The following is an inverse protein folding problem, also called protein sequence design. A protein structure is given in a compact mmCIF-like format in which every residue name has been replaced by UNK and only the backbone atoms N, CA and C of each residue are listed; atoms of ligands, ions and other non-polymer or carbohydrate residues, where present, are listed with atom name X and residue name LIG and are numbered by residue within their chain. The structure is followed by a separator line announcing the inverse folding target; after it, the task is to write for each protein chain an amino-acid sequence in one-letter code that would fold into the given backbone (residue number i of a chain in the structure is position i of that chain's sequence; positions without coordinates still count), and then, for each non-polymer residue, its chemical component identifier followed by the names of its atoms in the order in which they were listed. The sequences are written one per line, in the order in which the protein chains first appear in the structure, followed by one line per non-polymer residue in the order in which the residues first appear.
data_IF_296466566928
#
_entry.id   IF_296466566928
#
_cell.length_a   1.000
_cell.length_b   1.000
_cell.length_c   1.000
_cell.angle_alpha   90.00
_cell.angle_beta   90.00
_cell.angle_gamma   90.00
#
_symmetry.space_group_name_H-M   'P 1'
#
loop_
_entity.id
_entity.type
_entity.pdbx_description
1 polymer ?
#
# COMPACT_ATOMS: atom_id res chain seq x y z
N UNK A 1 41.66 -0.92 -8.79
CA UNK A 1 41.29 -1.34 -8.69
C UNK A 1 39.90 -1.08 -7.38
N UNK A 2 38.43 -0.43 -8.03
CA UNK A 2 37.76 0.05 -6.82
C UNK A 2 37.36 -1.18 -6.75
N UNK A 3 37.04 -2.14 -5.46
CA UNK A 3 36.59 -3.38 -5.60
C UNK A 3 35.24 -2.74 -4.38
N UNK A 4 33.96 -3.21 -4.77
CA UNK A 4 32.86 -3.04 -3.70
C UNK A 4 32.37 -4.11 -3.06
N UNK A 5 32.59 -3.96 -1.42
CA UNK A 5 32.66 -5.36 -0.49
C UNK A 5 30.99 -5.03 -0.53
N UNK A 6 30.16 -6.09 -1.46
CA UNK A 6 29.10 -6.12 -1.35
C UNK A 6 28.48 -7.17 -0.10
N UNK A 7 28.50 -7.22 0.86
CA UNK A 7 27.88 -8.49 2.10
C UNK A 7 26.95 -8.42 1.43
N UNK A 8 26.72 -10.11 1.38
CA UNK A 8 25.54 -10.45 0.81
C UNK A 8 24.22 -10.23 2.00
N UNK A 9 23.21 -9.40 2.02
CA UNK A 9 22.06 -9.18 3.08
C UNK A 9 21.08 -10.07 2.68
N UNK A 10 21.10 -11.51 3.37
CA UNK A 10 19.64 -11.87 3.36
C UNK A 10 18.73 -11.48 3.88
N UNK A 11 17.30 -11.73 3.81
CA UNK A 11 15.73 -11.30 4.22
C UNK A 11 15.27 -12.06 4.57
N UNK A 12 14.02 -12.46 5.34
CA UNK A 12 13.11 -13.06 5.39
C UNK A 12 11.48 -13.16 4.56
N UNK A 13 11.45 -14.36 4.16
CA UNK A 13 10.20 -14.37 3.52
C UNK A 13 8.87 -13.57 4.45
N UNK A 14 8.40 -12.10 3.58
CA UNK A 14 7.38 -11.76 4.31
C UNK A 14 7.86 -10.35 4.93
N UNK A 15 9.41 -10.22 5.01
CA UNK A 15 9.90 -9.13 5.28
C UNK A 15 10.26 -7.83 4.64
N UNK A 16 9.79 -6.66 5.09
CA UNK A 16 9.57 -5.15 3.94
C UNK A 16 11.01 -4.45 4.30
N UNK A 17 11.87 -4.35 3.43
CA UNK A 17 12.85 -3.74 2.97
C UNK A 17 13.21 -2.12 2.65
N UNK A 18 13.61 -1.33 3.01
CA UNK A 18 14.13 0.15 2.23
C UNK A 18 15.02 -0.24 1.42
N UNK A 19 15.07 0.02 0.34
CA UNK A 19 16.17 -0.10 -0.64
C UNK A 19 16.92 0.91 -0.57
N UNK A 20 17.96 0.84 -1.22
CA UNK A 20 19.85 1.82 -0.92
C UNK A 20 19.13 3.25 -0.88
N UNK A 21 18.38 3.59 -2.50
CA UNK A 21 17.89 5.04 -2.85
C UNK A 21 17.09 5.54 -1.62
N UNK A 22 16.62 4.66 -0.81
CA UNK A 22 15.57 5.64 0.10
C UNK A 22 14.08 6.16 0.28
N UNK A 23 13.65 5.54 -1.18
CA UNK A 23 12.32 5.51 -1.57
C UNK A 23 11.98 4.36 -1.73
N UNK A 24 12.32 3.81 -2.15
CA UNK A 24 11.73 2.17 -2.58
C UNK A 24 11.74 1.44 -1.33
N UNK A 25 10.88 0.42 -1.60
CA UNK A 25 10.70 -0.65 -0.58
C UNK A 25 10.39 -1.92 -1.28
N UNK A 26 11.29 -3.10 -0.70
CA UNK A 26 10.70 -4.35 -1.63
C UNK A 26 10.16 -5.56 -0.44
N UNK A 27 9.06 -5.96 -0.54
CA UNK A 27 9.15 -7.11 -0.15
C UNK A 27 9.97 -8.38 -0.53
N UNK A 28 10.10 -9.49 0.74
CA UNK A 28 10.98 -10.62 0.06
C UNK A 28 9.40 -11.44 0.05
N UNK A 29 9.32 -12.44 -1.20
CA UNK A 29 8.36 -13.28 -1.12
C UNK A 29 9.31 -14.69 -1.29
N UNK A 30 8.74 -15.97 -0.97
CA UNK A 30 9.05 -17.22 -1.65
C UNK A 30 9.23 -17.11 -3.03
N UNK A 31 8.79 -16.36 -3.83
CA UNK A 31 8.73 -15.92 -5.30
C UNK A 31 10.09 -15.11 -5.64
N UNK A 32 10.44 -14.45 -4.96
CA UNK A 32 11.80 -13.71 -5.11
C UNK A 32 11.16 -11.83 -4.46
N UNK A 33 11.99 -10.54 -4.89
CA UNK A 33 11.80 -9.52 -4.50
C UNK A 33 10.73 -8.91 -5.10
N UNK A 34 9.62 -8.01 -4.33
CA UNK A 34 8.32 -7.99 -5.08
C UNK A 34 9.19 -6.01 -4.52
N UNK A 35 9.56 -4.83 -5.51
CA UNK A 35 9.31 -3.94 -4.76
C UNK A 35 9.04 -2.52 -5.82
N UNK A 36 9.00 -1.52 -4.69
CA UNK A 36 8.29 -0.61 -5.42
C UNK A 36 9.35 0.45 -6.78
N UNK A 37 8.55 0.85 -7.34
CA UNK A 37 9.32 1.39 -8.60
C UNK A 37 8.88 3.26 -8.37
N UNK A 38 9.04 4.25 -7.57
CA UNK A 38 8.46 5.13 -7.39
C UNK A 38 9.84 5.67 -8.04
N UNK A 39 9.62 6.41 -8.84
CA UNK A 39 10.38 8.08 -9.31
C UNK A 39 11.03 8.54 -7.94
N UNK A 40 12.46 8.67 -7.43
CA UNK A 40 12.58 9.07 -6.25
C UNK A 40 13.15 10.61 -6.86
N UNK A 41 12.39 11.82 -6.17
CA UNK A 41 12.23 13.38 -6.36
C UNK A 41 13.00 13.46 -5.38
N UNK A 42 14.14 13.38 -5.45
CA UNK A 42 15.64 13.88 -4.76
C UNK A 42 14.82 15.49 -3.86
N UNK A 43 13.94 15.49 -2.80
CA UNK A 43 13.77 16.52 -2.14
C UNK A 43 13.05 16.04 -1.20
N UNK A 44 13.66 15.37 0.33
CA UNK A 44 13.33 15.47 1.35
C UNK A 44 12.85 14.04 1.47
N UNK A 45 13.80 13.12 2.07
CA UNK A 45 12.96 11.76 2.75
C UNK A 45 11.64 11.37 2.84
N UNK A 46 10.93 10.62 1.49
CA UNK A 46 9.79 10.05 1.84
C UNK A 46 9.75 9.29 3.42
N UNK A 47 8.61 9.74 4.43
CA UNK A 47 9.12 9.00 5.64
C UNK A 47 8.80 7.57 4.68
N UNK A 48 9.25 6.21 5.30
CA UNK A 48 8.70 5.17 5.00
C UNK A 48 7.04 4.78 5.27
N UNK A 49 6.47 5.62 6.12
CA UNK A 49 5.37 5.35 6.17
C UNK A 49 3.98 5.66 4.70
N UNK A 50 4.74 6.40 3.87
CA UNK A 50 3.90 7.05 3.03
C UNK A 50 3.74 6.01 1.91
N UNK A 51 5.23 5.37 1.57
CA UNK A 51 4.99 4.82 0.63
C UNK A 51 4.18 3.20 0.92
N UNK A 52 2.92 3.61 0.01
CA UNK A 52 2.32 2.47 -0.19
C UNK A 52 2.72 0.79 -0.06
N UNK A 53 2.86 0.12 0.58
CA UNK A 53 3.71 -1.23 0.30
C UNK A 53 2.92 -2.21 -0.59
N UNK A 54 3.55 -2.99 -1.10
CA UNK A 54 2.89 -4.47 -1.54
C UNK A 54 1.47 -5.03 -1.02
N UNK A 55 0.66 -4.41 -1.37
CA UNK A 55 -0.78 -5.02 -0.57
C UNK A 55 -1.40 -4.31 0.33
N UNK A 56 -1.29 -3.01 0.69
CA UNK A 56 -1.66 -1.95 0.21
C UNK A 56 -2.75 -1.84 -0.54
N UNK A 57 -3.83 -1.69 -0.48
CA UNK A 57 -5.25 -1.14 -1.20
C UNK A 57 -4.99 0.26 -1.55
N UNK A 58 -5.83 0.19 -2.35
CA UNK A 58 -6.05 1.87 -3.22
C UNK A 58 -7.96 2.08 -3.46
N UNK A 59 -8.07 2.74 -2.57
CA UNK A 59 -9.69 3.21 -2.72
C UNK A 59 -9.86 5.28 -2.98
N UNK A 60 -10.27 5.36 -4.21
CA UNK A 60 -10.41 6.49 -4.95
C UNK A 60 -9.09 7.13 -4.60
N UNK A 61 -7.40 6.88 -4.57
CA UNK A 61 -6.92 7.83 -4.02
C UNK A 61 -6.09 7.32 -2.27
N UNK A 62 -6.59 7.01 -1.59
CA UNK A 62 -6.55 7.00 -0.32
C UNK A 62 -6.07 5.44 -0.53
N UNK A 63 -4.96 5.43 0.43
CA UNK A 63 -4.21 4.28 0.80
C UNK A 63 -4.24 3.71 2.09
N UNK A 64 -4.51 2.36 1.99
CA UNK A 64 -5.18 1.27 3.42
C UNK A 64 -4.31 0.19 3.15
N UNK A 65 -3.53 -0.09 4.67
CA UNK A 65 -2.67 -1.00 4.89
C UNK A 65 -3.29 -2.36 4.39
N UNK A 66 -2.53 -3.35 4.16
CA UNK A 66 -3.17 -4.91 4.48
C UNK A 66 -3.81 -5.21 5.80
N UNK A 67 -5.34 -5.67 5.85
CA UNK A 67 -5.68 -6.27 6.85
C UNK A 67 -6.43 -4.84 7.51
N UNK A 68 -6.24 -3.49 6.73
CA UNK A 68 -6.85 -2.41 7.67
C UNK A 68 -8.71 -2.41 7.12
N UNK A 69 -9.23 -2.10 7.89
CA UNK A 69 -10.76 -1.68 7.72
C UNK A 69 -10.98 -0.27 7.43
N UNK A 70 -12.24 0.37 6.98
CA UNK A 70 -12.32 1.71 6.99
C UNK A 70 -13.74 1.75 6.26
N UNK A 71 -14.39 2.81 6.60
CA UNK A 71 -15.55 3.19 6.15
C UNK A 71 -15.78 3.63 4.77
N UNK A 72 -16.56 2.78 3.88
CA UNK A 72 -16.66 3.24 2.51
C UNK A 72 -17.17 5.10 2.38
N UNK A 73 -16.82 5.52 1.56
CA UNK A 73 -17.04 6.83 1.30
C UNK A 73 -18.88 6.77 0.68
N UNK A 74 -19.79 6.10 1.41
CA UNK A 74 -21.07 5.50 1.14
C UNK A 74 -21.70 6.09 2.81
N UNK A 75 -20.72 5.82 3.92
CA UNK A 75 -20.77 6.67 4.95
C UNK A 75 -21.69 4.85 5.38
N UNK A 76 -21.97 4.14 5.18
CA UNK A 76 -22.50 3.21 5.70
C UNK A 76 -21.92 1.46 5.67
N UNK A 77 -20.88 1.66 4.48
CA UNK A 77 -20.39 0.29 3.84
C UNK A 77 -19.00 0.11 4.71
N UNK A 78 -18.48 -0.84 5.30
CA UNK A 78 -17.55 -0.89 5.76
C UNK A 78 -16.52 -1.70 4.62
N UNK A 79 -14.92 -1.46 4.29
CA UNK A 79 -13.97 -1.72 3.33
C UNK A 79 -13.27 -2.44 4.40
N UNK A 80 -12.62 -3.82 3.63
CA UNK A 80 -11.54 -4.79 4.36
C UNK A 80 -10.12 -4.55 3.07
N UNK A 81 -9.46 -4.72 3.28
CA UNK A 81 -7.96 -4.74 2.87
C UNK A 81 -7.54 -6.31 2.27
N UNK A 82 -7.91 -7.10 1.55
CA UNK A 82 -7.77 -8.72 1.51
C UNK A 82 -7.10 -9.32 0.94
N UNK A 83 -6.07 -8.65 -0.30
CA UNK A 83 -4.87 -9.47 -1.02
C UNK A 83 -4.10 -8.65 -1.13
N UNK A 84 -2.92 -9.50 -1.34
CA UNK A 84 -1.48 -8.82 -1.79
C UNK A 84 -1.42 -9.04 -3.47
N UNK A 85 -1.70 -7.32 -3.80
CA UNK A 85 -1.63 -7.32 -5.29
C UNK A 85 -0.27 -6.69 -5.68
N UNK A 86 -0.38 -6.63 -6.44
CA UNK A 86 0.84 -5.38 -7.47
C UNK A 86 0.65 -3.97 -7.57
N UNK A 87 0.90 -3.62 -7.01
CA UNK A 87 0.81 -2.23 -6.45
C UNK A 87 -0.50 -1.26 -6.40
N UNK A 88 -1.89 -2.36 -6.48
CA UNK A 88 -2.81 -1.98 -5.35
C UNK A 88 -3.48 -3.47 -5.05
N UNK A 89 -3.13 -3.64 -4.04
CA UNK A 89 -4.04 -4.93 -3.39
C UNK A 89 -5.39 -4.97 -3.49
N UNK A 90 -6.10 -5.84 -3.70
CA UNK A 90 -7.66 -6.01 -4.21
C UNK A 90 -8.82 -5.72 -2.53
N UNK A 91 -9.51 -4.93 -2.46
CA UNK A 91 -10.55 -4.85 -1.33
C UNK A 91 -11.60 -5.42 -1.41
N UNK A 92 -12.28 -5.41 -0.53
CA UNK A 92 -13.84 -5.35 -0.40
C UNK A 92 -14.72 -4.82 0.35
N UNK A 93 -16.07 -4.78 0.39
CA UNK A 93 -16.78 -3.63 0.86
C UNK A 93 -17.61 -4.18 1.38
N UNK A 94 -18.65 -4.29 2.32
CA UNK A 94 -19.94 -4.95 2.39
C UNK A 94 -21.10 -4.53 1.47
N UNK A 95 -22.25 -5.07 1.44
CA UNK A 95 -22.98 -4.39 0.45
C UNK A 95 -24.45 -4.49 1.50
N UNK A 96 -24.24 -3.44 2.62
CA UNK A 96 -26.09 -2.84 2.93
C UNK A 96 -26.58 -2.19 2.35
N UNK A 97 -28.06 -2.11 2.22
CA UNK A 97 -28.70 -0.97 1.89
C UNK A 97 -28.16 0.09 3.23
N UNK A 98 -27.71 1.15 2.67
CA UNK A 98 -27.52 2.71 3.46
C UNK A 98 -28.71 3.06 3.80
N UNK A 99 -29.38 3.78 5.06
CA UNK A 99 -30.06 4.36 4.99
C UNK A 99 -30.36 5.35 5.61
N UNK A 100 -29.08 6.45 4.99
CA UNK A 100 -28.74 7.62 4.84
C UNK A 100 -29.56 8.32 4.00
N UNK A 101 -30.53 8.65 4.82
CA UNK A 101 -31.33 10.05 4.23
C UNK A 101 -30.30 11.54 4.05
N UNK A 102 -29.92 11.83 2.68
CA UNK A 102 -30.47 13.07 2.31
C UNK A 102 -31.10 12.86 1.18
N UNK A 103 -32.16 13.70 1.20
CA UNK A 103 -33.25 14.66 1.20
C UNK A 103 -33.14 15.41 -0.16
N UNK A 104 -34.00 15.39 -1.26
CA UNK A 104 -34.58 16.44 -1.81
C UNK A 104 -33.51 17.65 -2.41
N UNK A 105 -32.80 17.65 -3.71
CA UNK A 105 -32.95 18.33 -4.71
C UNK A 105 -34.08 18.98 -4.76
N UNK A 106 -34.79 19.84 -3.93
CA UNK A 106 -35.26 20.84 -4.42
C UNK A 106 -34.84 22.07 -4.38
N UNK A 107 -34.56 22.65 -5.58
CA UNK A 107 -33.80 23.85 -5.58
C UNK A 107 -33.50 24.05 -7.10
#
# INVERSE_FOLDING_TARGET
MYGYNFRPKTYLVNETITTADGCNSCLCTTRGALCTKVACNNAGFAKPSDVPLYGDCNDNGRWYKFKALWEADDGCNTCTCVGIGNYQGPFICTQGLCTNKESAVVG
#
